data_IF_549289129559
#
_entry.id   IF_549289129559
#
_cell.length_a   1.000
_cell.length_b   1.000
_cell.length_c   1.000
_cell.angle_alpha   90.00
_cell.angle_beta   90.00
_cell.angle_gamma   90.00
#
_symmetry.space_group_name_H-M   'P 1'
#
loop_
_entity.id
_entity.type
_entity.pdbx_description
1 polymer ?
#
# COMPACT_ATOMS: atom_id res chain seq x y z
N UNK A 1 -22.90 2.80 -9.79
CA UNK A 1 -22.15 3.08 -9.79
C UNK A 1 -21.05 3.29 -8.30
N UNK A 2 -19.77 2.45 -8.32
CA UNK A 2 -19.51 2.38 -6.67
C UNK A 2 -18.21 3.30 -7.01
N UNK A 3 -17.93 4.51 -6.28
CA UNK A 3 -17.11 5.06 -6.11
C UNK A 3 -16.26 4.09 -5.48
N UNK A 4 -14.89 4.28 -6.26
CA UNK A 4 -13.87 3.22 -5.89
C UNK A 4 -13.14 3.41 -4.80
N UNK A 5 -12.98 2.19 -3.88
CA UNK A 5 -13.16 2.50 -2.44
C UNK A 5 -11.14 3.21 -2.03
N UNK A 6 -10.85 4.10 -1.48
CA UNK A 6 -9.78 4.63 -1.28
C UNK A 6 -8.80 3.79 -1.08
N UNK A 7 -8.78 2.89 -0.66
CA UNK A 7 -8.39 1.56 -0.02
C UNK A 7 -7.71 0.60 -1.48
N UNK A 8 -8.73 0.34 -2.63
CA UNK A 8 -8.75 -0.49 -3.51
C UNK A 8 -7.79 0.56 -4.31
N UNK A 9 -8.34 1.94 -4.70
CA UNK A 9 -6.80 2.70 -4.88
C UNK A 9 -5.72 3.22 -4.89
N UNK A 10 -5.50 3.06 -3.42
CA UNK A 10 -4.05 2.63 -2.76
C UNK A 10 -3.56 1.36 -3.29
N UNK A 11 -4.05 0.66 -3.04
CA UNK A 11 -3.66 -0.87 -3.15
C UNK A 11 -3.16 -1.26 -4.53
N UNK A 12 -4.24 -0.40 -5.46
CA UNK A 12 -3.56 -0.51 -7.03
C UNK A 12 -2.23 0.57 -7.84
N UNK A 13 -2.44 1.82 -6.67
CA UNK A 13 -1.28 2.63 -6.76
C UNK A 13 -0.04 1.61 -6.09
N UNK A 14 0.26 1.04 -4.99
CA UNK A 14 0.86 0.31 -4.22
C UNK A 14 1.83 -1.02 -5.55
N UNK A 15 0.62 -1.80 -6.19
CA UNK A 15 0.83 -2.79 -7.62
C UNK A 15 1.79 -1.99 -8.50
N UNK A 16 0.98 -0.50 -8.86
CA UNK A 16 1.96 -0.15 -10.12
C UNK A 16 3.34 0.20 -9.90
N UNK A 17 3.69 0.61 -8.38
CA UNK A 17 5.01 1.30 -7.81
C UNK A 17 5.72 -0.24 -8.56
N UNK A 18 5.53 -1.45 -7.37
CA UNK A 18 6.29 -2.70 -7.73
C UNK A 18 6.58 -2.59 -9.18
N UNK A 19 5.05 -3.19 -10.05
CA UNK A 19 5.19 -3.76 -11.53
C UNK A 19 6.66 -3.06 -11.93
N UNK A 20 6.65 -1.63 -11.69
CA UNK A 20 7.20 -0.65 -12.32
C UNK A 20 8.97 -0.56 -11.86
N UNK A 21 9.00 -1.66 -10.50
CA UNK A 21 10.50 -2.12 -10.26
C UNK A 21 10.92 -3.21 -10.70
N UNK A 22 10.06 -4.15 -11.33
CA UNK A 22 10.37 -4.96 -11.83
C UNK A 22 9.74 -6.47 -11.34
N UNK A 23 8.77 -5.85 -11.03
CA UNK A 23 7.78 -7.23 -10.04
C UNK A 23 8.30 -7.39 -9.02
N UNK A 24 8.76 -7.10 -7.93
CA UNK A 24 9.59 -7.67 -6.79
C UNK A 24 8.55 -8.57 -5.94
N UNK A 25 8.89 -9.70 -6.14
CA UNK A 25 8.22 -10.80 -5.05
C UNK A 25 7.44 -10.15 -3.29
N UNK A 26 6.31 -10.43 -3.78
CA UNK A 26 5.68 -10.33 -2.27
C UNK A 26 6.15 -10.77 -0.90
N UNK A 27 7.20 -11.88 -1.32
CA UNK A 27 8.03 -12.59 0.03
C UNK A 27 8.98 -11.38 0.19
N UNK A 28 9.70 -10.79 -0.60
CA UNK A 28 10.90 -10.24 -0.43
C UNK A 28 10.39 -8.77 0.02
N UNK A 29 9.96 -8.53 -0.27
CA UNK A 29 8.66 -6.84 -0.01
C UNK A 29 8.32 -7.45 1.76
N UNK A 30 7.27 -8.03 1.83
CA UNK A 30 7.36 -8.40 3.37
C UNK A 30 8.37 -8.29 4.03
N UNK A 31 9.88 -9.15 4.08
CA UNK A 31 10.75 -9.19 4.27
C UNK A 31 11.26 -8.06 5.06
N UNK A 32 11.25 -7.11 3.67
CA UNK A 32 11.34 -5.75 3.95
C UNK A 32 10.73 -4.68 4.36
N UNK A 33 10.02 -5.09 4.83
CA UNK A 33 8.65 -4.01 5.21
C UNK A 33 8.55 -4.50 6.89
N UNK A 34 8.94 -5.53 6.76
CA UNK A 34 8.90 -6.77 8.46
C UNK A 34 7.33 -7.16 8.54
N UNK A 35 6.77 -7.35 7.44
CA UNK A 35 5.41 -7.76 7.88
C UNK A 35 5.26 -9.16 6.97
N UNK A 36 4.36 -9.93 7.40
CA UNK A 36 4.46 -11.22 6.73
C UNK A 36 3.54 -11.23 5.35
N UNK A 37 4.10 -12.13 4.74
CA UNK A 37 3.20 -11.65 3.41
C UNK A 37 1.98 -12.17 2.87
N UNK A 38 1.13 -12.24 3.97
CA UNK A 38 -0.65 -12.44 3.70
C UNK A 38 -0.89 -11.45 4.19
N UNK A 39 0.11 -10.49 5.09
CA UNK A 39 -0.42 -9.08 5.51
C UNK A 39 -0.06 -8.03 4.32
N UNK A 40 0.62 -8.13 3.18
CA UNK A 40 1.16 -7.71 1.95
C UNK A 40 0.22 -7.84 1.19
N UNK A 41 -0.34 -9.17 0.83
CA UNK A 41 -1.27 -9.69 -0.27
C UNK A 41 -2.49 -9.07 0.43
N UNK A 42 -2.89 -9.18 1.36
CA UNK A 42 -4.36 -8.42 1.73
C UNK A 42 -3.96 -6.62 1.46
N UNK A 43 -3.04 -6.15 1.52
CA UNK A 43 -2.74 -4.63 1.18
C UNK A 43 -2.96 -4.22 -0.11
N UNK A 44 -1.83 -5.01 -0.94
CA UNK A 44 -2.02 -5.12 -2.29
C UNK A 44 -3.17 -5.36 -2.58
N UNK A 45 -4.01 -6.08 -2.23
CA UNK A 45 -5.60 -6.18 -3.11
C UNK A 45 -6.54 -5.40 -2.13
N UNK A 46 -6.09 -4.30 -1.32
CA UNK A 46 -6.73 -3.12 -0.58
C UNK A 46 -8.08 -3.81 0.35
N UNK A 47 -7.63 -4.50 0.86
CA UNK A 47 -8.63 -5.48 2.20
C UNK A 47 -7.92 -5.08 3.54
N UNK A 48 -7.03 -4.16 3.28
CA UNK A 48 -6.82 -3.30 4.59
C UNK A 48 -5.59 -2.64 4.23
N UNK A 49 -5.41 -1.26 4.93
CA UNK A 49 -4.22 -0.09 4.82
C UNK A 49 -3.02 -0.49 5.93
N UNK A 50 -2.00 -1.04 5.66
CA UNK A 50 -0.87 -0.96 6.08
C UNK A 50 -0.50 0.11 6.77
N UNK A 51 0.00 0.21 7.83
CA UNK A 51 0.89 1.24 8.81
C UNK A 51 1.78 2.35 7.50
N UNK A 52 1.85 3.31 7.67
CA UNK A 52 2.88 4.60 7.13
C UNK A 52 3.84 4.20 7.01
N UNK A 53 4.87 3.28 8.01
CA UNK A 53 6.04 2.89 8.03
C UNK A 53 6.22 1.55 7.13
N UNK A 54 5.15 0.78 7.04
CA UNK A 54 4.93 -0.54 6.17
C UNK A 54 4.97 -0.13 4.83
N UNK A 55 3.94 1.01 4.68
CA UNK A 55 4.05 1.69 2.98
C UNK A 55 5.47 2.34 2.75
N UNK A 56 6.15 3.33 3.16
CA UNK A 56 7.08 3.79 3.22
C UNK A 56 8.38 2.59 2.69
N UNK A 57 8.30 1.45 3.26
CA UNK A 57 9.23 0.24 3.41
C UNK A 57 8.67 -0.14 1.83
N UNK A 58 7.62 -0.25 1.48
CA UNK A 58 7.61 -1.19 0.25
C UNK A 58 7.85 0.10 -0.94
N UNK A 59 7.14 0.94 -0.89
CA UNK A 59 7.80 2.23 -1.66
C UNK A 59 9.16 2.15 -2.07
N UNK A 60 10.10 2.67 -1.06
CA UNK A 60 11.65 2.79 -0.90
C UNK A 60 12.44 1.42 -1.63
N UNK A 61 11.47 -0.28 -1.53
CA UNK A 61 12.05 -1.06 -1.93
C UNK A 61 12.02 -1.11 -2.86
N UNK A 62 10.85 -0.75 -3.59
CA UNK A 62 10.02 -0.75 -5.64
C UNK A 62 11.37 0.45 -6.10
N UNK A 63 12.24 1.13 -4.60
CA UNK A 63 12.74 2.40 -5.72
C UNK A 63 11.66 3.60 -6.43
N UNK A 64 10.13 3.90 -5.97
CA UNK A 64 9.52 4.79 -5.86
C UNK A 64 10.07 5.79 -4.69
N UNK A 65 9.76 7.29 -5.07
CA UNK A 65 10.19 8.54 -3.87
C UNK A 65 8.78 8.26 -3.07
N UNK A 66 9.17 8.32 -2.03
CA UNK A 66 8.05 8.45 -0.61
C UNK A 66 7.51 9.65 -0.45
N UNK A 67 8.00 10.44 -1.24
CA UNK A 67 7.17 12.35 -1.45
C UNK A 67 6.12 11.71 -2.02
N UNK A 68 5.07 12.25 -1.24
CA UNK A 68 3.56 11.68 -1.86
C UNK A 68 3.01 10.84 -1.31
N UNK A 69 4.05 9.58 -0.96
CA UNK A 69 2.86 8.61 -0.70
C UNK A 69 2.62 9.07 0.71
N UNK A 70 3.51 9.56 1.46
CA UNK A 70 3.10 10.04 2.82
C UNK A 70 1.54 10.69 2.60
N UNK A 71 1.52 11.58 2.46
CA UNK A 71 0.02 12.26 1.60
C UNK A 71 -1.25 11.57 1.12
N UNK A 72 -0.72 10.75 0.48
CA UNK A 72 -2.04 9.85 0.27
C UNK A 72 -2.48 8.80 0.92
N UNK A 73 -1.44 7.95 1.72
CA UNK A 73 -1.36 7.14 2.97
C UNK A 73 -2.43 8.05 4.13
N UNK A 74 -2.28 9.09 4.28
CA UNK A 74 -3.37 10.02 5.63
C UNK A 74 -4.37 10.29 4.92
N UNK A 75 -4.11 10.94 3.69
CA UNK A 75 -6.03 10.42 3.22
C UNK A 75 -6.85 9.08 2.86
N UNK A 76 -5.88 8.19 2.98
CA UNK A 76 -7.02 7.22 2.54
C UNK A 76 -7.08 6.71 4.02
N UNK A 77 -6.09 6.72 5.21
CA UNK A 77 -6.50 7.04 6.17
C UNK A 77 -7.64 7.74 7.05
N UNK A 78 -8.13 8.85 6.84
CA UNK A 78 -9.06 9.87 7.27
C UNK A 78 -10.28 9.39 6.50
N UNK A 79 -10.05 8.62 5.14
CA UNK A 79 -11.16 8.33 4.90
C UNK A 79 -11.75 7.27 5.34
N UNK A 80 -10.89 5.85 5.44
CA UNK A 80 -11.03 5.01 5.97
C UNK A 80 -11.81 5.02 7.46
N UNK A 81 -11.41 5.26 8.45
CA UNK A 81 -11.53 6.20 9.59
C UNK A 81 -12.67 7.14 9.55
N UNK A 82 -12.58 7.17 8.57
CA UNK A 82 -14.68 8.21 8.65
C UNK A 82 -15.52 7.74 7.96
N UNK A 83 -15.39 6.72 7.62
CA UNK A 83 -16.48 5.49 7.58
C UNK A 83 -16.78 4.57 8.82
N UNK A 84 -18.31 5.19 9.30
CA UNK A 84 -18.46 3.99 10.22
C UNK A 84 -18.34 2.39 9.77
N UNK A 85 -18.44 1.83 10.50
CA UNK A 85 -18.08 0.12 10.54
C UNK A 85 -19.65 -0.54 10.46
#
# INVERSE_FOLDING_TARGET
MTDPDPLIEFAAALRAVREAAGDVPSAELAQHAGIDESVLGAALSGGMLPSLGVTMAIVRACGATPEGWEAKWREVAAAHLAAPA
#
